data_IF_601586886546
#
_entry.id   IF_601586886546
#
_cell.length_a   1.000
_cell.length_b   1.000
_cell.length_c   1.000
_cell.angle_alpha   90.00
_cell.angle_beta   90.00
_cell.angle_gamma   90.00
#
_symmetry.space_group_name_H-M   'P 1'
#
loop_
_entity.id
_entity.type
_entity.pdbx_description
1 polymer ?
#
# COMPACT_ATOMS: atom_id res chain seq x y z
N UNK A 1 -15.14 3.73 -15.61
CA UNK A 1 -16.34 2.93 -16.08
C UNK A 1 -16.42 2.07 -16.72
N UNK A 2 -16.04 2.69 -18.43
CA UNK A 2 -16.27 1.98 -19.51
C UNK A 2 -15.42 0.62 -19.93
N UNK A 3 -14.59 0.35 -18.89
CA UNK A 3 -13.76 -1.20 -18.68
C UNK A 3 -13.58 -1.86 -17.73
N UNK A 4 -14.76 -1.73 -17.01
CA UNK A 4 -15.69 -2.81 -15.67
C UNK A 4 -14.18 -2.50 -14.85
N UNK A 5 -12.90 -1.78 -14.52
CA UNK A 5 -12.30 -1.17 -13.94
C UNK A 5 -12.86 -0.26 -12.76
N UNK A 6 -12.35 -0.86 -11.31
CA UNK A 6 -12.85 -0.28 -9.86
C UNK A 6 -11.65 0.28 -9.53
N UNK A 7 -11.80 1.89 -9.15
CA UNK A 7 -10.64 2.66 -8.89
C UNK A 7 -10.55 2.88 -6.89
N UNK A 8 -9.38 3.18 -6.62
CA UNK A 8 -9.03 2.94 -5.21
C UNK A 8 -8.51 4.74 -5.73
N UNK A 9 -8.75 5.58 -4.70
CA UNK A 9 -8.39 6.82 -4.32
C UNK A 9 -7.40 7.18 -3.00
N UNK A 10 -6.36 7.37 -3.71
CA UNK A 10 -4.89 7.24 -2.76
C UNK A 10 -4.66 8.54 -2.17
N UNK A 11 -5.12 9.04 -0.76
CA UNK A 11 -4.16 10.41 -0.24
C UNK A 11 -2.78 10.30 -0.35
N UNK A 12 -2.08 10.42 -1.15
CA UNK A 12 -0.83 9.92 -1.47
C UNK A 12 0.31 10.72 -0.58
N UNK A 13 0.30 12.22 -0.86
CA UNK A 13 0.78 13.46 -0.37
C UNK A 13 -0.16 14.02 0.75
N UNK A 14 0.49 14.72 1.78
CA UNK A 14 -0.31 15.27 2.76
C UNK A 14 0.46 16.34 3.16
N UNK A 15 -0.08 17.77 3.41
CA UNK A 15 0.43 18.65 4.01
C UNK A 15 1.01 18.15 5.20
N UNK A 16 2.91 18.77 5.20
CA UNK A 16 3.55 18.68 6.45
C UNK A 16 3.92 16.96 6.47
N UNK A 17 4.32 16.62 4.89
CA UNK A 17 4.62 15.20 4.74
C UNK A 17 4.10 14.26 6.52
N UNK A 18 3.78 12.87 5.58
CA UNK A 18 3.94 12.21 6.68
C UNK A 18 5.07 11.16 6.48
N UNK A 19 5.97 11.04 5.94
CA UNK A 19 6.88 10.17 5.56
C UNK A 19 8.88 11.01 5.24
N UNK A 20 8.30 12.60 4.98
CA UNK A 20 9.46 12.78 4.60
C UNK A 20 10.25 12.44 3.41
N UNK A 21 9.53 11.42 2.49
CA UNK A 21 10.04 10.92 1.22
C UNK A 21 9.75 11.81 0.22
N UNK A 22 10.28 11.73 -0.90
CA UNK A 22 9.96 12.59 -2.60
C UNK A 22 8.47 12.69 -2.81
N UNK A 23 7.85 11.08 -2.65
CA UNK A 23 6.50 11.02 -3.27
C UNK A 23 5.37 11.59 -1.83
N UNK A 24 5.78 11.85 -1.46
CA UNK A 24 4.94 12.74 -0.05
C UNK A 24 5.13 13.97 -0.46
N UNK A 25 5.71 14.62 -1.59
CA UNK A 25 5.75 16.00 -2.16
C UNK A 25 6.67 17.04 -1.13
N UNK A 26 7.22 16.32 -0.55
CA UNK A 26 8.15 17.44 0.63
C UNK A 26 9.46 17.71 0.28
N UNK A 27 9.80 18.98 0.05
CA UNK A 27 10.76 19.68 -0.35
C UNK A 27 12.37 19.33 0.13
N UNK A 28 12.14 19.06 1.99
CA UNK A 28 13.72 19.03 2.59
C UNK A 28 13.40 18.02 3.49
N UNK A 29 12.41 16.72 3.21
CA UNK A 29 12.59 15.66 3.90
C UNK A 29 11.86 15.65 5.24
N UNK A 30 11.36 16.62 5.81
CA UNK A 30 10.75 16.89 6.73
C UNK A 30 9.79 16.31 7.30
N UNK A 31 9.54 15.96 8.29
CA UNK A 31 7.92 15.18 9.13
C UNK A 31 7.66 15.63 9.53
N UNK A 32 6.77 16.74 9.82
CA UNK A 32 5.67 17.74 10.41
C UNK A 32 4.45 17.39 10.40
N UNK A 33 3.89 16.40 9.57
CA UNK A 33 2.75 15.82 10.20
C UNK A 33 2.27 15.26 11.73
N UNK A 34 0.95 15.38 12.29
CA UNK A 34 0.54 15.03 13.29
C UNK A 34 -1.08 15.87 13.71
N UNK A 35 -1.03 15.78 14.78
CA UNK A 35 -2.60 16.53 15.80
C UNK A 35 -3.00 17.56 14.85
N UNK A 36 -1.55 18.92 15.05
CA UNK A 36 -2.63 19.93 14.11
C UNK A 36 -3.09 19.83 12.66
N UNK A 37 -2.03 19.22 12.24
CA UNK A 37 -2.72 18.72 10.95
C UNK A 37 -3.97 17.47 10.92
N UNK A 38 -4.31 17.04 11.08
CA UNK A 38 -5.48 16.21 11.21
C UNK A 38 -6.78 16.81 10.61
N UNK A 39 -6.86 17.88 10.75
CA UNK A 39 -8.17 18.43 10.75
C UNK A 39 -8.35 19.01 9.50
N UNK A 40 -7.24 19.48 8.97
CA UNK A 40 -7.36 20.09 7.34
C UNK A 40 -6.63 18.43 6.26
N UNK A 41 -6.12 17.63 7.03
CA UNK A 41 -6.14 16.09 6.14
C UNK A 41 -7.61 15.50 5.99
N UNK A 42 -8.15 15.18 7.06
CA UNK A 42 -9.57 14.59 7.53
C UNK A 42 -10.80 16.05 5.80
N UNK A 43 -10.34 17.26 6.04
CA UNK A 43 -11.35 17.86 5.01
C UNK A 43 -10.83 17.44 3.53
N UNK A 44 -10.13 17.14 3.09
CA UNK A 44 -9.37 16.29 1.90
C UNK A 44 -10.08 15.37 1.63
N UNK A 45 -10.28 14.35 2.74
CA UNK A 45 -10.65 12.87 2.86
C UNK A 45 -12.55 13.32 2.46
N UNK A 46 -12.96 14.43 3.49
CA UNK A 46 -14.17 15.27 3.32
C UNK A 46 -14.71 14.88 2.20
N UNK A 47 -13.32 15.93 0.93
CA UNK A 47 -13.68 16.36 0.06
C UNK A 47 -14.21 15.02 -1.13
N UNK A 48 -12.69 13.98 -0.88
CA UNK A 48 -12.39 13.31 -2.42
C UNK A 48 -13.87 12.15 -2.04
N UNK A 49 -14.39 12.15 -0.17
CA UNK A 49 -15.66 11.40 -0.53
C UNK A 49 -17.18 11.70 -0.80
N UNK A 50 -17.30 12.99 -0.56
CA UNK A 50 -18.14 13.47 -1.21
C UNK A 50 -18.31 13.63 -2.59
N UNK A 51 -17.09 13.93 -3.20
CA UNK A 51 -16.78 13.93 -4.61
C UNK A 51 -16.69 12.29 -5.58
N UNK A 52 -16.58 11.52 -5.00
CA UNK A 52 -16.09 9.51 -5.31
C UNK A 52 -17.30 9.06 -4.80
N UNK A 53 -17.48 9.36 -3.85
CA UNK A 53 -18.21 8.38 -2.46
C UNK A 53 -19.53 7.48 -3.55
N UNK A 54 -20.07 8.07 -4.26
CA UNK A 54 -21.13 8.07 -4.62
C UNK A 54 -21.04 6.82 -6.27
N UNK A 55 -20.09 6.67 -6.54
CA UNK A 55 -19.57 6.70 -7.68
C UNK A 55 -19.36 5.42 -7.93
N UNK A 56 -20.23 4.19 -9.07
CA UNK A 56 -20.40 3.28 -9.03
C UNK A 56 -18.61 2.04 -9.48
N UNK A 57 -17.67 2.99 -10.06
CA UNK A 57 -16.66 2.52 -9.97
C UNK A 57 -15.33 2.71 -9.10
N UNK A 58 -15.93 3.43 -8.06
CA UNK A 58 -15.18 3.41 -6.70
C UNK A 58 -15.27 2.24 -6.12
N UNK A 59 -13.45 1.76 -5.67
CA UNK A 59 -13.49 0.75 -4.99
C UNK A 59 -13.20 0.53 -3.76
N UNK A 60 -12.71 2.06 -3.42
CA UNK A 60 -11.90 2.20 -2.31
C UNK A 60 -11.40 3.69 -1.79
N UNK A 61 -11.47 4.38 -0.74
CA UNK A 61 -10.72 5.44 -0.24
C UNK A 61 -9.24 5.03 0.31
N UNK A 62 -8.10 4.96 -0.22
CA UNK A 62 -7.58 5.40 0.82
C UNK A 62 -7.08 6.44 1.39
N UNK A 63 -7.01 6.34 3.01
CA UNK A 63 -6.78 7.44 4.01
C UNK A 63 -5.19 8.38 3.69
N UNK A 64 -4.01 7.23 4.06
CA UNK A 64 -2.76 8.09 3.95
C UNK A 64 -2.26 6.71 3.41
N UNK A 65 -1.09 7.38 2.23
CA UNK A 65 -0.07 6.29 1.90
C UNK A 65 1.37 6.64 2.82
N UNK A 66 1.89 5.44 3.26
CA UNK A 66 3.06 5.25 3.68
C UNK A 66 3.60 6.41 5.03
N UNK A 67 2.70 5.82 5.62
CA UNK A 67 2.92 6.77 7.13
C UNK A 67 4.65 6.15 7.64
N UNK A 68 5.71 7.06 8.60
CA UNK A 68 6.56 6.63 8.58
C UNK A 68 7.05 7.94 9.55
N UNK A 69 7.48 7.89 10.88
CA UNK A 69 8.00 8.64 11.73
C UNK A 69 6.86 9.44 12.51
N UNK A 70 6.03 9.12 12.27
CA UNK A 70 4.48 9.63 13.21
C UNK A 70 4.23 8.74 13.79
N UNK A 71 3.51 10.09 14.81
CA UNK A 71 2.91 9.33 16.10
C UNK A 71 1.77 8.59 15.94
N UNK A 72 1.94 7.27 16.74
CA UNK A 72 0.96 5.95 16.12
C UNK A 72 -0.62 6.36 17.05
N UNK A 73 -0.46 7.38 17.59
CA UNK A 73 -1.80 7.64 18.16
C UNK A 73 -2.61 8.69 17.54
N UNK A 74 -1.68 9.55 17.03
CA UNK A 74 -2.40 10.78 16.12
C UNK A 74 -2.80 9.92 14.50
N UNK A 75 -2.01 9.02 14.35
CA UNK A 75 -2.50 8.30 12.97
C UNK A 75 -3.87 7.64 12.81
N UNK A 76 -4.03 6.91 14.12
CA UNK A 76 -5.28 6.64 14.96
C UNK A 76 -6.29 7.17 14.95
N UNK A 77 -6.23 8.61 15.65
CA UNK A 77 -6.74 9.74 15.89
C UNK A 77 -7.28 10.64 14.47
N UNK A 78 -6.56 10.59 13.32
CA UNK A 78 -6.81 10.75 12.00
C UNK A 78 -8.11 9.76 11.24
N UNK A 79 -7.22 8.56 11.43
CA UNK A 79 -8.33 7.61 10.76
C UNK A 79 -8.95 6.99 10.86
N UNK A 80 -9.56 7.19 12.37
CA UNK A 80 -10.97 7.23 12.90
C UNK A 80 -11.79 8.43 12.18
N UNK A 81 -11.42 9.67 12.30
CA UNK A 81 -11.95 11.11 11.74
C UNK A 81 -11.85 10.58 10.51
N UNK A 82 -11.46 10.64 9.87
CA UNK A 82 -11.62 10.12 7.95
C UNK A 82 -12.31 8.94 7.54
N UNK A 83 -12.41 8.03 8.31
CA UNK A 83 -13.46 6.97 8.18
C UNK A 83 -14.93 7.28 8.58
N UNK A 84 -15.17 7.91 9.55
CA UNK A 84 -16.22 8.53 9.82
C UNK A 84 -16.77 9.96 8.71
N UNK A 85 -15.93 10.06 8.44
CA UNK A 85 -16.21 11.17 7.41
C UNK A 85 -16.74 10.55 6.02
N UNK A 86 -15.73 9.40 5.45
CA UNK A 86 -16.38 8.55 4.21
C UNK A 86 -17.42 7.96 4.71
N UNK A 87 -17.84 7.25 5.63
CA UNK A 87 -19.01 6.50 6.22
C UNK A 87 -20.07 7.99 6.14
N UNK A 88 -19.94 8.84 6.09
CA UNK A 88 -21.40 10.09 5.83
C UNK A 88 -21.71 10.24 4.32
N UNK A 89 -20.96 9.58 3.52
CA UNK A 89 -21.04 9.50 2.00
C UNK A 89 -21.34 8.84 1.47
N UNK A 90 -20.93 6.99 1.65
CA UNK A 90 -20.71 6.03 1.32
C UNK A 90 -20.84 4.62 2.28
N UNK A 91 -21.56 4.17 3.14
CA UNK A 91 -21.30 3.60 4.33
C UNK A 91 -21.06 2.38 3.09
N UNK A 92 -20.94 1.49 1.79
CA UNK A 92 -20.52 0.61 1.44
C UNK A 92 -19.01 0.64 0.95
N UNK A 93 -18.65 2.10 1.08
CA UNK A 93 -17.14 1.69 0.31
C UNK A 93 -16.08 1.29 1.19
N UNK A 94 -15.04 0.77 0.61
CA UNK A 94 -13.66 0.21 1.81
C UNK A 94 -13.04 1.32 1.78
N UNK A 95 -13.05 1.56 3.16
CA UNK A 95 -11.89 2.40 3.44
C UNK A 95 -10.57 1.29 3.72
N UNK A 96 -9.02 2.09 3.62
CA UNK A 96 -8.05 1.65 2.99
C UNK A 96 -6.81 2.32 3.97
N UNK A 97 -6.29 1.64 5.08
CA UNK A 97 -5.43 2.64 6.02
C UNK A 97 -4.14 1.95 5.75
N UNK A 98 -2.96 2.14 5.59
CA UNK A 98 -1.38 2.12 5.19
C UNK A 98 -1.07 1.78 6.62
N UNK A 99 -0.40 0.40 7.14
CA UNK A 99 0.46 0.37 8.24
C UNK A 99 1.48 1.51 8.07
N UNK A 100 2.17 1.78 9.23
CA UNK A 100 3.16 2.17 8.94
C UNK A 100 4.70 1.53 8.87
N UNK A 101 5.24 2.17 8.14
CA UNK A 101 6.41 1.70 7.35
C UNK A 101 6.70 1.10 8.59
N UNK A 102 7.53 1.69 9.60
CA UNK A 102 8.31 1.52 10.67
C UNK A 102 7.61 0.96 11.89
N UNK A 103 6.80 0.38 12.08
CA UNK A 103 5.85 -0.38 12.62
C UNK A 103 5.83 -2.08 12.48
N UNK A 104 5.37 -2.60 13.25
CA UNK A 104 5.04 -3.91 12.88
C UNK A 104 3.58 -3.90 12.35
N UNK A 105 3.74 -5.00 11.42
CA UNK A 105 2.68 -5.02 10.15
C UNK A 105 0.93 -5.58 10.91
N UNK A 106 1.20 -5.59 12.10
CA UNK A 106 -0.09 -5.91 12.77
C UNK A 106 -0.21 -4.54 14.16
N UNK A 107 0.15 -4.42 13.34
CA UNK A 107 -0.01 -2.71 14.89
C UNK A 107 -1.67 -1.94 14.92
N UNK A 108 -1.99 -2.30 13.70
CA UNK A 108 -3.52 -1.71 13.39
C UNK A 108 -5.02 -2.58 13.46
N UNK A 109 -4.59 -4.16 13.89
CA UNK A 109 -5.45 -4.95 13.91
C UNK A 109 -6.00 -4.33 15.32
N UNK A 110 -5.86 -4.55 16.28
CA UNK A 110 -6.86 -4.21 17.41
C UNK A 110 -7.37 -2.99 17.45
N UNK A 111 -7.11 -1.78 16.62
CA UNK A 111 -7.78 -0.46 15.97
C UNK A 111 -9.16 -0.90 15.34
N UNK A 112 -8.56 -1.51 13.87
CA UNK A 112 -9.46 -1.92 13.14
C UNK A 112 -10.42 -2.64 13.51
N UNK A 113 -10.68 -3.34 14.64
CA UNK A 113 -11.50 -4.53 15.14
C UNK A 113 -12.98 -3.30 15.43
N UNK A 114 -13.31 -2.21 15.75
CA UNK A 114 -14.39 -1.50 15.68
C UNK A 114 -15.00 -1.04 14.07
N UNK A 115 -14.56 -1.11 13.60
CA UNK A 115 -14.67 -0.64 11.95
C UNK A 115 -15.17 -2.18 11.32
N UNK A 116 -16.07 -1.23 10.26
CA UNK A 116 -16.15 -2.34 8.90
C UNK A 116 -16.12 -1.73 7.71
N UNK A 117 -16.15 -2.95 6.78
CA UNK A 117 -15.54 -2.33 5.16
C UNK A 117 -14.00 -1.96 5.23
N UNK A 118 -12.93 -1.99 6.26
CA UNK A 118 -11.96 -1.99 6.45
C UNK A 118 -10.69 -2.31 5.69
N UNK A 119 -9.77 -1.97 5.39
CA UNK A 119 -8.23 -2.66 4.77
C UNK A 119 -7.78 -2.27 4.97
N UNK A 120 -6.47 -2.99 5.72
CA UNK A 120 -4.84 -2.91 6.03
C UNK A 120 -3.96 -2.78 4.83
N UNK A 121 -3.94 -1.98 4.51
CA UNK A 121 -2.61 -1.81 3.53
C UNK A 121 -1.08 -2.19 3.68
N UNK A 122 -0.38 -2.97 2.91
CA UNK A 122 0.71 -3.19 3.03
C UNK A 122 1.97 -2.89 2.02
N UNK A 123 3.34 -2.63 2.13
CA UNK A 123 3.86 -2.09 1.01
C UNK A 123 5.10 -3.24 0.93
N UNK A 124 5.33 -4.10 -0.12
CA UNK A 124 6.74 -4.89 0.49
C UNK A 124 7.47 -4.73 -0.97
N UNK A 125 8.51 -4.42 -0.91
CA UNK A 125 9.67 -4.04 -1.59
C UNK A 125 11.17 -5.00 -1.04
N UNK A 126 11.85 -5.88 -1.85
CA UNK A 126 12.85 -5.84 -1.34
C UNK A 126 14.00 -4.92 -1.71
N UNK A 127 13.72 -3.93 -1.63
CA UNK A 127 14.93 -2.76 -1.95
C UNK A 127 15.81 -2.59 -0.72
N UNK A 128 14.88 -1.38 0.15
CA UNK A 128 14.61 -0.11 0.49
C UNK A 128 15.54 -0.67 2.58
N UNK A 129 16.11 -1.67 2.35
CA UNK A 129 16.36 -2.47 3.49
C UNK A 129 17.88 -2.85 3.67
N UNK A 130 19.12 -2.64 4.27
CA UNK A 130 20.29 -3.35 3.79
C UNK A 130 20.69 -5.02 4.07
N UNK A 131 19.63 -4.94 4.11
CA UNK A 131 19.23 -7.01 4.64
C UNK A 131 19.33 -7.55 2.61
N UNK A 132 18.59 -6.89 2.38
CA UNK A 132 19.01 -7.46 0.75
C UNK A 132 19.93 -7.47 0.13
N UNK A 133 20.55 -6.75 0.32
CA UNK A 133 22.01 -5.94 -0.08
C UNK A 133 22.99 -7.51 -0.43
N UNK A 134 23.11 -8.26 0.36
CA UNK A 134 23.94 -9.51 0.05
C UNK A 134 23.03 -10.56 -0.58
N UNK A 135 21.52 -10.88 -0.47
CA UNK A 135 20.80 -11.97 -0.93
C UNK A 135 20.90 -12.21 -2.42
N UNK A 136 21.30 -13.13 -2.37
CA UNK A 136 21.38 -13.74 -4.02
C UNK A 136 19.60 -14.42 -4.40
N UNK A 137 19.63 -14.56 -5.41
CA UNK A 137 18.27 -14.97 -6.25
C UNK A 137 17.59 -15.30 -5.18
N UNK A 138 18.13 -17.14 -4.92
CA UNK A 138 17.17 -17.83 -4.36
C UNK A 138 16.85 -17.36 -2.68
N UNK A 139 17.30 -16.72 -2.15
CA UNK A 139 17.38 -15.74 -0.81
C UNK A 139 16.18 -14.96 -0.64
N UNK A 140 16.06 -14.07 -2.03
CA UNK A 140 15.52 -13.23 -2.22
C UNK A 140 13.92 -13.88 -2.01
N UNK A 141 13.68 -15.08 -3.14
CA UNK A 141 12.55 -15.89 -3.34
C UNK A 141 12.28 -16.25 -2.43
N UNK A 142 12.60 -17.32 -1.18
CA UNK A 142 12.91 -17.60 -0.07
C UNK A 142 11.82 -16.99 1.18
N UNK A 143 12.89 -15.82 0.61
CA UNK A 143 12.54 -14.82 1.64
C UNK A 143 10.64 -13.94 1.52
N UNK A 144 10.48 -14.01 -0.32
CA UNK A 144 9.00 -14.25 -0.07
C UNK A 144 7.81 -15.14 0.51
N UNK A 145 8.10 -16.20 0.09
CA UNK A 145 7.69 -17.44 0.32
C UNK A 145 7.50 -17.78 1.97
N UNK A 146 8.40 -17.13 2.68
CA UNK A 146 8.37 -17.52 4.25
C UNK A 146 8.00 -16.12 4.77
N UNK A 147 9.06 -15.36 4.79
CA UNK A 147 8.59 -14.29 5.91
C UNK A 147 7.38 -13.35 5.41
N UNK A 148 7.66 -12.82 3.48
CA UNK A 148 6.18 -11.79 3.84
C UNK A 148 4.91 -12.92 3.26
N UNK A 149 5.07 -14.37 3.35
CA UNK A 149 3.82 -14.92 3.29
C UNK A 149 3.37 -14.81 4.90
N UNK A 150 4.36 -15.27 6.16
CA UNK A 150 3.84 -15.17 7.23
C UNK A 150 3.78 -14.41 7.63
N UNK A 151 3.95 -12.96 7.28
CA UNK A 151 3.50 -11.18 7.47
C UNK A 151 2.24 -11.33 7.10
N UNK A 152 1.66 -11.15 5.42
CA UNK A 152 1.11 -10.90 4.97
C UNK A 152 -0.57 -12.13 5.88
N UNK A 153 0.05 -13.27 6.01
CA UNK A 153 -0.62 -13.81 6.65
C UNK A 153 -1.88 -13.11 8.01
N UNK A 154 -1.23 -12.45 8.76
CA UNK A 154 -1.48 -12.41 9.68
C UNK A 154 -2.16 -10.45 9.86
N UNK A 155 -1.80 -10.15 8.49
CA UNK A 155 -2.34 -8.71 8.28
C UNK A 155 -3.83 -8.46 8.11
N UNK A 156 -4.37 -9.42 8.75
CA UNK A 156 -5.92 -9.23 8.21
C UNK A 156 -6.56 -9.98 9.60
N UNK A 157 -7.81 -9.71 9.29
CA UNK A 157 -9.05 -10.39 10.77
C UNK A 157 -10.25 -10.25 10.27
N UNK A 158 -11.52 -10.95 11.10
CA UNK A 158 -12.55 -10.75 10.54
C UNK A 158 -13.20 -9.72 10.17
N UNK A 159 -13.00 -8.28 10.50
CA UNK A 159 -13.08 -6.85 10.41
C UNK A 159 -12.68 -6.48 9.08
N UNK A 160 -11.24 -6.76 8.93
CA UNK A 160 -10.34 -5.92 7.98
C UNK A 160 -9.50 -7.12 7.11
N UNK A 161 -9.62 -6.49 5.51
CA UNK A 161 -9.23 -7.09 4.32
C UNK A 161 -7.35 -6.88 4.35
N UNK A 162 -7.18 -7.86 4.02
CA UNK A 162 -5.48 -7.63 3.62
C UNK A 162 -5.37 -6.96 2.38
N UNK A 163 -4.41 -5.62 1.75
CA UNK A 163 -3.94 -5.47 0.79
C UNK A 163 -2.65 -5.22 0.32
N UNK A 164 -1.74 -5.77 -0.61
CA UNK A 164 -0.92 -5.49 -1.10
C UNK A 164 -0.69 -4.26 -1.63
N UNK A 165 -0.73 -3.16 -1.39
CA UNK A 165 -1.07 -2.18 -2.27
C UNK A 165 0.23 -1.70 -3.09
N UNK A 166 1.36 -2.21 -2.52
CA UNK A 166 2.83 -1.86 -3.58
C UNK A 166 3.69 -2.82 -3.60
N UNK A 167 4.31 -2.99 -4.48
CA UNK A 167 4.76 -4.01 -4.92
C UNK A 167 5.78 -3.88 -6.40
N UNK A 168 6.98 -4.36 -6.70
CA UNK A 168 7.85 -4.45 -7.91
C UNK A 168 8.52 -5.85 -8.10
N UNK A 169 8.55 -6.02 -9.11
CA UNK A 169 9.51 -7.66 -9.29
C UNK A 169 11.12 -6.91 -9.92
N UNK A 170 11.52 -5.84 -9.25
CA UNK A 170 12.68 -5.46 -8.97
C UNK A 170 13.45 -5.21 -7.31
N UNK A 171 14.59 -5.55 -7.56
CA UNK A 171 15.74 -6.45 -6.63
C UNK A 171 16.81 -5.84 -6.08
N UNK A 172 17.91 -5.97 -5.27
CA UNK A 172 19.12 -5.53 -5.27
C UNK A 172 19.95 -6.50 -6.07
N UNK A 173 19.90 -7.83 -6.58
CA UNK A 173 20.86 -8.57 -7.23
C UNK A 173 21.01 -8.32 -8.88
N UNK A 174 22.57 -8.03 -8.75
CA UNK A 174 23.02 -7.45 -9.99
C UNK A 174 23.21 -8.84 -11.09
N UNK A 175 23.03 -8.45 -12.34
CA UNK A 175 23.22 -9.86 -13.20
C UNK A 175 22.24 -10.61 -12.97
N UNK A 176 21.33 -10.77 -12.76
CA UNK A 176 20.18 -11.57 -12.87
C UNK A 176 19.41 -11.63 -13.83
N UNK A 177 19.25 -13.22 -14.23
CA UNK A 177 19.01 -13.69 -15.72
C UNK A 177 17.34 -13.11 -15.81
N UNK A 178 16.65 -13.12 -17.03
CA UNK A 178 15.63 -13.01 -17.54
C UNK A 178 14.09 -14.17 -16.56
N UNK A 179 15.08 -15.07 -16.48
CA UNK A 179 14.49 -16.31 -15.92
C UNK A 179 14.37 -16.62 -14.14
N UNK A 180 15.30 -15.63 -13.82
CA UNK A 180 15.34 -15.01 -12.23
C UNK A 180 14.06 -13.83 -11.99
N UNK A 181 14.45 -13.11 -12.59
CA UNK A 181 12.91 -12.03 -12.55
C UNK A 181 11.80 -12.75 -12.57
N UNK A 182 11.48 -13.99 -13.47
CA UNK A 182 10.51 -14.52 -13.99
C UNK A 182 9.90 -15.36 -12.31
N UNK A 183 10.95 -16.34 -11.86
CA UNK A 183 10.99 -16.69 -10.70
C UNK A 183 10.88 -15.83 -9.30
N UNK A 184 11.15 -14.69 -9.42
CA UNK A 184 10.96 -13.89 -8.49
C UNK A 184 9.56 -13.71 -8.11
N UNK A 185 9.11 -12.47 -9.59
CA UNK A 185 7.95 -11.95 -10.00
C UNK A 185 7.00 -13.29 -9.92
N UNK A 186 6.77 -14.75 -9.89
CA UNK A 186 6.27 -15.45 -9.45
C UNK A 186 5.55 -15.92 -8.22
N UNK A 187 6.78 -15.98 -7.63
CA UNK A 187 7.02 -15.88 -5.96
C UNK A 187 6.42 -14.84 -5.60
N UNK A 188 5.91 -14.26 -5.41
CA UNK A 188 5.68 -12.70 -5.37
C UNK A 188 3.73 -12.61 -5.92
N UNK A 189 3.64 -12.88 -6.77
CA UNK A 189 2.32 -13.00 -7.38
C UNK A 189 1.48 -14.53 -6.82
N UNK A 190 2.47 -15.69 -5.94
CA UNK A 190 1.89 -16.69 -5.50
C UNK A 190 1.74 -16.48 -4.23
N UNK A 191 2.19 -15.07 -3.17
CA UNK A 191 2.29 -15.06 -2.38
C UNK A 191 1.12 -13.93 -2.00
N UNK A 192 1.57 -12.66 -2.80
CA UNK A 192 0.65 -11.65 -2.51
C UNK A 192 -0.81 -11.76 -3.15
N UNK A 193 -1.01 -12.85 -3.94
CA UNK A 193 -2.63 -12.85 -4.67
C UNK A 193 -3.21 -13.36 -3.68
N UNK A 194 -2.64 -13.81 -2.17
CA UNK A 194 -3.24 -14.27 -0.89
C UNK A 194 -3.62 -13.06 -0.16
N UNK A 195 -3.20 -12.27 -0.11
CA UNK A 195 -3.71 -10.90 0.06
C UNK A 195 -5.62 -10.95 0.03
N UNK A 196 -6.50 -10.57 0.61
CA UNK A 196 -7.81 -10.39 0.89
C UNK A 196 -8.84 -9.69 0.00
N UNK A 197 -8.28 -8.40 -0.08
CA UNK A 197 -8.76 -7.50 -1.04
C UNK A 197 -8.00 -7.14 -2.16
N UNK A 198 -6.88 -8.00 -2.67
CA UNK A 198 -5.83 -7.88 -4.16
C UNK A 198 -4.58 -7.42 -4.01
N UNK A 199 -3.91 -7.32 -4.38
CA UNK A 199 -2.83 -6.53 -4.78
C UNK A 199 -2.53 -5.44 -6.03
N UNK A 200 -1.80 -4.64 -5.67
CA UNK A 200 -1.26 -3.28 -6.86
C UNK A 200 -0.04 -3.55 -7.01
N UNK A 201 0.59 -3.22 -8.89
CA UNK A 201 1.95 -3.23 -8.64
C UNK A 201 2.31 -1.95 -9.03
N UNK A 202 3.57 -1.41 -8.43
CA UNK A 202 3.55 -0.29 -8.59
C UNK A 202 4.91 0.42 -9.59
N UNK A 203 4.67 0.33 -10.88
CA UNK A 203 3.15 0.87 -11.06
C UNK A 203 2.94 0.57 -12.69
N UNK A 204 1.82 0.90 -13.18
CA UNK A 204 1.46 0.62 -14.61
C UNK A 204 2.30 1.04 -15.63
N UNK A 205 3.26 2.54 -15.40
CA UNK A 205 3.90 2.47 -16.57
C UNK A 205 5.39 3.35 -15.75
N UNK A 206 6.44 3.22 -15.99
CA UNK A 206 7.67 3.76 -15.45
C UNK A 206 8.32 3.84 -16.70
N UNK A 207 9.75 4.82 -16.45
CA UNK A 207 10.67 4.81 -17.76
C UNK A 207 12.13 3.66 -17.20
N UNK A 208 11.73 3.34 -15.47
CA UNK A 208 12.54 1.98 -15.40
C UNK A 208 11.79 0.64 -15.44
N UNK A 209 12.90 -0.15 -16.62
CA UNK A 209 11.60 -1.30 -16.93
C UNK A 209 11.12 -2.64 -15.90
N UNK A 210 11.81 -3.07 -15.29
CA UNK A 210 10.78 -3.50 -13.63
C UNK A 210 9.84 -2.65 -12.48
N UNK A 211 9.77 -1.59 -13.25
CA UNK A 211 8.90 -0.51 -12.00
C UNK A 211 7.71 -0.48 -12.77
N UNK A 212 7.79 -0.76 -14.65
CA UNK A 212 6.50 -0.85 -15.24
C UNK A 212 5.60 -2.45 -15.42
N UNK A 213 4.43 -1.91 -14.74
CA UNK A 213 4.26 -3.19 -15.25
C UNK A 213 3.49 -4.16 -16.89
N UNK A 214 3.53 -2.86 -17.39
CA UNK A 214 3.45 -2.56 -18.86
C UNK A 214 4.67 -3.32 -19.35
N UNK A 215 5.55 -3.01 -19.15
CA UNK A 215 6.34 -3.22 -19.91
C UNK A 215 7.22 -4.82 -19.27
N UNK A 216 6.99 -5.60 -18.19
CA UNK A 216 7.11 -6.14 -17.79
C UNK A 216 5.70 -7.39 -18.54
N UNK A 217 4.74 -7.53 -18.70
CA UNK A 217 3.85 -7.99 -19.37
C UNK A 217 4.61 -8.16 -21.01
N UNK A 218 4.68 -7.13 -21.56
CA UNK A 218 4.25 -6.91 -22.92
C UNK A 218 6.26 -7.95 -23.36
N UNK A 219 6.99 -8.01 -22.13
CA UNK A 219 8.72 -8.74 -22.39
C UNK A 219 8.31 -9.88 -21.79
N UNK A 220 7.39 -10.20 -21.54
CA UNK A 220 7.18 -11.67 -20.71
C UNK A 220 7.74 -11.98 -19.41
N UNK A 221 8.57 -11.17 -18.27
CA UNK A 221 8.96 -11.10 -17.33
C UNK A 221 7.48 -11.62 -16.15
N UNK A 222 6.45 -10.66 -16.14
CA UNK A 222 5.48 -11.18 -15.54
C UNK A 222 3.88 -11.72 -16.27
N UNK A 223 3.35 -12.54 -16.18
CA UNK A 223 2.25 -13.37 -16.90
C UNK A 223 1.15 -13.17 -15.55
N UNK A 224 -0.38 -12.88 -16.30
CA UNK A 224 -1.90 -12.34 -15.12
C UNK A 224 -2.40 -13.17 -16.05
#
# INVERSE_FOLDING_TARGET
RNHGIKVIVDLHALEASQNGNDHSGTRDGFIEWGDSYIPQTVSVIDFLAKRYGNKPSLGGIELMNEPQGVNLDSLKKYYKAAYDVVRQYNPNAYVIMSNPLDADSKVLLSFVSGFTKVVLDVHYYNLFSDKFTNMNVQQNIDYIYNERASDLSGVSSSNALSFVGEWVDEWLVQGASKQDYQRYGQAQLDVYSRATFGWAYWSYKCQYNHWSLKWMIENGYIKL
#
